data_IF_588262667791
#
_entry.id   IF_588262667791
#
_cell.length_a   1.000
_cell.length_b   1.000
_cell.length_c   1.000
_cell.angle_alpha   90.00
_cell.angle_beta   90.00
_cell.angle_gamma   90.00
#
_symmetry.space_group_name_H-M   'P 1'
#
loop_
_entity.id
_entity.type
_entity.pdbx_description
1 polymer ?
#
# COMPACT_ATOMS: atom_id res chain seq x y z
N UNK A 1 1.31 6.25 8.07
CA UNK A 1 0.27 5.31 7.24
C UNK A 1 -1.27 6.02 6.92
N UNK A 2 -1.77 5.99 7.39
CA UNK A 2 -3.26 6.35 7.25
C UNK A 2 -3.30 7.86 7.35
N UNK A 3 -2.25 8.62 8.02
CA UNK A 3 -2.78 9.85 8.33
C UNK A 3 -3.25 10.64 6.92
N UNK A 4 -2.47 10.63 5.76
CA UNK A 4 -3.02 10.77 4.79
C UNK A 4 -4.19 10.87 4.34
N UNK A 5 -4.67 9.60 4.55
CA UNK A 5 -6.05 9.48 4.13
C UNK A 5 -7.23 10.01 4.79
N UNK A 6 -6.61 10.24 6.42
CA UNK A 6 -7.65 11.40 7.62
C UNK A 6 -7.25 13.32 7.13
N UNK A 7 -5.97 12.95 6.73
CA UNK A 7 -5.74 14.90 6.55
C UNK A 7 -6.16 15.29 5.27
N UNK A 8 -6.41 14.68 4.55
CA UNK A 8 -7.06 14.87 2.89
C UNK A 8 -8.00 14.58 2.30
N UNK A 9 -8.85 14.53 3.99
CA UNK A 9 -10.57 14.14 3.16
C UNK A 9 -10.58 12.82 2.52
N UNK A 10 -10.64 11.43 2.92
CA UNK A 10 -10.44 10.74 2.34
C UNK A 10 -11.81 10.44 1.38
N UNK A 11 -13.21 10.83 1.59
CA UNK A 11 -14.39 10.65 1.55
C UNK A 11 -14.12 11.56 -0.44
N UNK A 12 -14.05 13.02 0.10
CA UNK A 12 -13.57 14.08 -1.21
C UNK A 12 -12.81 13.49 -1.96
N UNK A 13 -11.65 12.80 -1.44
CA UNK A 13 -10.12 12.28 -2.32
C UNK A 13 -10.87 11.70 -3.60
N UNK A 14 -11.46 10.31 -2.74
CA UNK A 14 -12.28 9.62 -3.45
C UNK A 14 -13.27 9.52 -4.50
N UNK A 15 -14.39 10.60 -4.09
CA UNK A 15 -14.81 11.05 -5.37
C UNK A 15 -14.85 11.78 -6.41
N UNK A 16 -13.67 12.57 -5.96
CA UNK A 16 -12.68 13.47 -7.13
C UNK A 16 -12.00 12.28 -8.29
N UNK A 17 -11.60 11.56 -7.43
CA UNK A 17 -10.99 10.47 -8.62
C UNK A 17 -11.89 9.19 -8.98
N UNK A 18 -12.81 8.98 -8.25
CA UNK A 18 -14.22 8.34 -9.42
C UNK A 18 -14.19 9.12 -10.43
N UNK A 19 -14.40 10.56 -9.87
CA UNK A 19 -15.28 11.57 -11.34
C UNK A 19 -14.26 11.38 -12.26
N UNK A 20 -12.72 11.89 -11.91
CA UNK A 20 -11.35 11.31 -12.84
C UNK A 20 -11.70 10.15 -13.63
N UNK A 21 -12.16 8.69 -13.35
CA UNK A 21 -11.93 7.59 -14.17
C UNK A 21 -13.38 7.77 -14.72
N UNK A 22 -14.00 8.42 -14.28
CA UNK A 22 -15.63 8.62 -15.48
C UNK A 22 -15.34 9.03 -16.63
N UNK A 23 -14.64 10.68 -16.10
CA UNK A 23 -14.43 11.46 -17.41
C UNK A 23 -13.33 10.73 -18.37
N UNK A 24 -12.13 10.29 -17.39
CA UNK A 24 -10.93 9.81 -18.70
C UNK A 24 -11.02 8.55 -19.30
N UNK A 25 -12.13 7.64 -19.06
CA UNK A 25 -12.58 6.40 -19.18
C UNK A 25 -11.14 5.30 -19.32
N UNK A 26 -10.21 5.58 -18.72
CA UNK A 26 -8.90 4.65 -18.66
C UNK A 26 -9.34 3.14 -18.52
N UNK A 27 -8.25 2.65 -19.46
CA UNK A 27 -8.53 1.38 -19.71
C UNK A 27 -7.74 0.27 -18.67
N UNK A 28 -6.53 1.03 -18.35
CA UNK A 28 -5.52 0.71 -16.84
C UNK A 28 -5.19 1.71 -16.30
N UNK A 29 -5.04 1.52 -14.96
CA UNK A 29 -4.88 2.39 -13.88
C UNK A 29 -3.81 2.00 -13.18
N UNK A 30 -2.59 2.73 -13.33
CA UNK A 30 -1.47 2.62 -12.30
C UNK A 30 -1.25 3.44 -11.20
N UNK A 31 -1.06 2.80 -10.24
CA UNK A 31 -1.01 3.02 -8.49
C UNK A 31 0.16 2.80 -8.12
N UNK A 32 0.40 3.18 -6.48
CA UNK A 32 1.75 2.70 -5.43
C UNK A 32 0.57 1.80 -4.78
N UNK A 33 1.89 1.17 -4.17
CA UNK A 33 1.54 -0.68 -3.71
C UNK A 33 0.46 -0.15 -2.35
N UNK A 34 -0.77 -0.48 -2.51
CA UNK A 34 -0.95 -0.66 -1.19
C UNK A 34 -0.84 -1.48 -0.02
N UNK A 35 0.38 -1.24 0.90
CA UNK A 35 1.45 -1.96 1.31
C UNK A 35 2.41 -1.35 2.47
N UNK A 36 2.14 -1.54 3.53
CA UNK A 36 3.13 -0.76 4.40
C UNK A 36 4.63 -0.89 4.42
N UNK A 37 5.38 -0.53 4.03
CA UNK A 37 6.99 -0.35 3.46
C UNK A 37 7.33 1.00 4.47
N UNK A 38 7.42 0.59 5.85
CA UNK A 38 8.24 1.63 6.17
C UNK A 38 9.35 2.11 6.11
N UNK A 39 9.58 3.41 5.95
CA UNK A 39 11.12 4.51 5.30
C UNK A 39 11.70 3.73 3.98
N UNK A 40 10.95 3.47 3.35
CA UNK A 40 10.68 2.97 2.08
C UNK A 40 9.82 3.82 1.08
N UNK A 41 8.92 3.61 1.66
CA UNK A 41 7.14 4.65 1.56
C UNK A 41 6.22 5.59 2.55
N UNK A 42 6.41 7.07 1.77
CA UNK A 42 5.97 8.14 2.40
C UNK A 42 4.40 7.27 2.56
N UNK A 43 3.27 7.93 3.57
CA UNK A 43 2.15 8.14 3.72
C UNK A 43 1.45 8.10 2.44
N UNK A 44 1.63 9.54 1.81
CA UNK A 44 0.74 9.75 0.76
C UNK A 44 1.07 8.69 -0.20
N UNK A 45 1.86 7.69 -0.90
CA UNK A 45 2.11 6.95 -1.88
C UNK A 45 0.75 6.02 -0.90
N UNK A 46 0.93 5.81 0.13
CA UNK A 46 0.09 4.65 0.77
C UNK A 46 -1.47 5.08 0.28
N UNK A 47 -1.55 6.08 0.69
CA UNK A 47 -3.07 6.58 0.66
C UNK A 47 -3.46 6.67 -1.22
N UNK A 48 -2.70 7.04 -1.75
CA UNK A 48 -2.86 6.93 -3.36
C UNK A 48 -3.01 5.76 -4.05
N UNK A 49 -2.66 4.49 -3.21
CA UNK A 49 -2.58 2.96 -3.57
C UNK A 49 -4.20 2.44 -3.01
N UNK A 50 -4.48 2.84 -1.48
CA UNK A 50 -5.48 2.86 -1.39
C UNK A 50 -6.78 3.93 -2.42
N UNK A 51 -6.87 4.88 -2.78
CA UNK A 51 -8.13 5.71 -3.21
C UNK A 51 -8.22 5.12 -4.56
N UNK A 52 -7.18 4.87 -5.04
CA UNK A 52 -6.89 4.56 -6.63
C UNK A 52 -7.63 3.23 -6.84
N UNK A 53 -7.60 2.36 -5.66
CA UNK A 53 -7.69 1.03 -5.67
C UNK A 53 -9.34 0.89 -5.20
N UNK A 54 -9.69 1.59 -4.34
CA UNK A 54 -11.66 2.13 -4.04
C UNK A 54 -11.85 2.66 -5.62
N UNK A 55 -11.32 3.70 -6.02
CA UNK A 55 -11.74 4.19 -7.22
C UNK A 55 -11.84 3.23 -8.87
N UNK A 56 -10.84 2.55 -8.78
CA UNK A 56 -11.33 1.32 -9.57
C UNK A 56 -12.56 0.25 -9.44
N UNK A 57 -12.66 0.09 -8.27
CA UNK A 57 -13.90 -0.61 -8.26
C UNK A 57 -15.30 0.37 -8.27
N UNK A 58 -15.65 1.73 -7.71
CA UNK A 58 -16.28 2.34 -7.54
C UNK A 58 -16.88 3.07 -8.86
N UNK A 59 -15.69 3.15 -9.75
CA UNK A 59 -16.13 4.08 -10.92
C UNK A 59 -17.08 3.50 -11.88
N UNK A 60 -17.28 2.41 -11.90
CA UNK A 60 -18.84 1.44 -12.88
C UNK A 60 -19.54 1.59 -11.73
N UNK A 61 -20.05 1.36 -10.91
CA UNK A 61 -20.79 1.39 -9.71
C UNK A 61 -21.67 2.72 -9.69
N UNK A 62 -22.45 2.81 -10.60
CA UNK A 62 -24.20 3.83 -10.41
C UNK A 62 -24.73 4.69 -9.18
N UNK A 63 -24.02 3.61 -7.79
CA UNK A 63 -25.02 4.29 -6.74
C UNK A 63 -23.72 4.82 -5.83
N UNK A 64 -22.41 4.78 -6.69
CA UNK A 64 -21.33 5.34 -5.71
C UNK A 64 -21.34 6.67 -5.98
N UNK A 65 -21.33 7.87 -5.49
CA UNK A 65 -21.07 9.39 -5.60
C UNK A 65 -22.39 9.85 -7.01
N UNK A 66 -23.74 9.27 -6.47
CA UNK A 66 -24.96 9.18 -7.83
C UNK A 66 -25.25 10.99 -8.19
N UNK A 67 -24.77 11.91 -7.57
CA UNK A 67 -24.93 13.41 -7.87
C UNK A 67 -23.29 13.25 -9.65
N UNK A 68 -22.65 12.54 -9.62
CA UNK A 68 -22.30 12.22 -10.39
C UNK A 68 -22.51 11.45 -11.83
N UNK A 69 -23.37 10.93 -11.68
CA UNK A 69 -24.07 9.90 -12.53
C UNK A 69 -25.08 10.73 -13.36
N UNK A 70 -26.57 11.57 -12.33
CA UNK A 70 -27.94 12.03 -12.38
C UNK A 70 -27.16 12.98 -13.40
N UNK A 71 -27.74 13.24 -14.77
CA UNK A 71 -28.21 14.01 -15.51
C UNK A 71 -28.25 15.48 -14.93
N UNK A 72 -28.29 16.77 -15.18
CA UNK A 72 -28.68 17.89 -14.63
C UNK A 72 -30.03 17.80 -15.08
N UNK A 73 -30.89 18.45 -14.57
CA UNK A 73 -32.62 18.74 -15.38
C UNK A 73 -31.98 20.04 -16.06
N UNK A 74 -31.45 20.68 -15.99
CA UNK A 74 -31.76 22.10 -17.03
C UNK A 74 -29.47 22.60 -16.49
N UNK A 75 -29.03 22.12 -17.38
CA UNK A 75 -27.24 22.53 -16.95
C UNK A 75 -27.09 24.41 -16.90
N UNK A 76 -28.30 24.85 -18.26
CA UNK A 76 -27.80 26.66 -17.93
C UNK A 76 -28.86 27.15 -16.74
N UNK A 77 -29.18 26.72 -16.34
CA UNK A 77 -30.41 27.21 -15.23
C UNK A 77 -30.05 26.71 -13.79
N UNK A 78 -31.28 26.39 -13.12
CA UNK A 78 -31.85 25.90 -11.74
C UNK A 78 -31.61 24.32 -12.05
N UNK A 79 -31.50 23.29 -10.69
CA UNK A 79 -31.02 21.94 -10.88
C UNK A 79 -29.65 21.61 -11.71
N UNK A 80 -28.69 22.53 -12.20
CA UNK A 80 -27.33 21.86 -12.88
C UNK A 80 -26.57 21.66 -12.19
N UNK A 81 -26.05 21.14 -10.87
CA UNK A 81 -25.22 20.91 -9.99
C UNK A 81 -24.35 19.03 -10.33
N UNK A 82 -25.76 18.66 -11.12
CA UNK A 82 -25.06 17.06 -11.09
C UNK A 82 -24.56 16.95 -12.50
N UNK A 83 -23.69 15.68 -13.16
CA UNK A 83 -22.86 15.88 -13.83
C UNK A 83 -23.41 15.12 -14.97
N UNK A 84 -24.25 14.17 -15.59
CA UNK A 84 -24.31 13.16 -16.03
C UNK A 84 -23.60 12.16 -16.65
N UNK A 85 -22.29 11.94 -15.86
CA UNK A 85 -20.97 11.26 -15.75
C UNK A 85 -21.64 9.84 -15.97
N UNK A 86 -21.24 8.69 -17.19
CA UNK A 86 -21.63 7.32 -17.42
C UNK A 86 -20.26 6.44 -16.81
N UNK A 87 -20.97 5.57 -15.79
CA UNK A 87 -19.95 4.96 -15.12
C UNK A 87 -19.13 3.99 -16.20
N UNK A 88 -17.62 3.76 -15.89
CA UNK A 88 -16.63 3.46 -16.05
C UNK A 88 -16.25 2.29 -15.21
N UNK A 89 -15.86 0.83 -15.66
CA UNK A 89 -14.96 0.01 -15.45
C UNK A 89 -13.68 0.17 -16.03
N UNK A 90 -12.66 0.49 -15.57
CA UNK A 90 -11.49 0.06 -15.68
C UNK A 90 -11.10 -1.16 -15.92
N UNK A 91 -10.01 -2.05 -16.82
CA UNK A 91 -10.39 -3.01 -16.86
C UNK A 91 -9.55 -3.89 -16.18
N UNK A 92 -7.95 -2.98 -15.72
CA UNK A 92 -6.28 -3.15 -14.92
C UNK A 92 -6.19 -2.06 -14.07
N UNK A 93 -5.57 -2.66 -13.28
CA UNK A 93 -5.13 -2.53 -11.89
C UNK A 93 -3.44 -2.67 -11.61
N UNK A 94 -2.89 -1.47 -11.73
CA UNK A 94 -1.21 -1.98 -11.72
C UNK A 94 -0.94 -1.52 -10.41
N UNK A 95 0.27 -2.01 -9.61
CA UNK A 95 1.22 -1.12 -8.37
C UNK A 95 2.66 -1.57 -8.79
N UNK A 96 3.25 -0.05 -8.60
CA UNK A 96 4.28 0.47 -8.41
C UNK A 96 5.13 0.39 -7.12
N UNK A 97 6.18 -0.15 -6.52
CA UNK A 97 6.51 0.51 -5.11
C UNK A 97 8.02 1.56 -5.11
N UNK A 98 8.20 2.20 -4.39
CA UNK A 98 9.50 3.01 -3.97
C UNK A 98 10.52 2.14 -2.97
N UNK A 99 9.87 0.58 -2.36
CA UNK A 99 10.76 0.05 -2.00
C UNK A 99 12.33 0.42 -2.20
N UNK A 100 13.47 -0.37 -1.41
CA UNK A 100 14.70 0.06 -1.47
C UNK A 100 15.24 -0.88 -2.43
N UNK A 101 14.57 -2.12 -2.40
CA UNK A 101 14.37 -3.54 -2.54
C UNK A 101 13.21 -3.79 -3.53
N UNK A 102 13.74 -4.61 -4.81
CA UNK A 102 12.15 -5.03 -5.24
C UNK A 102 12.17 -6.42 -5.63
N UNK A 103 12.94 -7.02 -5.03
CA UNK A 103 12.72 -8.72 -5.23
C UNK A 103 11.45 -9.10 -5.10
N UNK A 104 10.74 -8.78 -4.03
CA UNK A 104 9.36 -9.02 -3.84
C UNK A 104 8.35 -8.43 -5.13
N UNK A 105 8.95 -8.05 -6.27
CA UNK A 105 8.17 -7.74 -6.95
C UNK A 105 8.52 -9.05 -8.36
N UNK A 106 9.61 -9.81 -8.21
CA UNK A 106 9.92 -10.26 -8.91
C UNK A 106 8.87 -11.49 -9.40
N UNK A 107 8.79 -11.61 -10.99
CA UNK A 107 7.57 -12.23 -11.51
C UNK A 107 6.43 -12.75 -11.31
N UNK A 108 5.88 -11.08 -10.19
CA UNK A 108 4.47 -10.97 -9.97
C UNK A 108 3.80 -10.21 -10.91
N UNK A 109 4.42 -9.66 -11.69
CA UNK A 109 3.61 -8.68 -12.71
C UNK A 109 4.41 -8.42 -13.73
N UNK A 110 3.97 -7.28 -15.02
CA UNK A 110 4.41 -7.52 -16.05
C UNK A 110 5.96 -6.67 -16.06
N UNK A 111 6.83 -6.92 -16.33
CA UNK A 111 8.05 -6.82 -16.90
C UNK A 111 8.21 -5.42 -18.11
N UNK A 112 8.81 -4.06 -17.51
CA UNK A 112 9.36 -3.24 -18.42
C UNK A 112 10.78 -3.47 -18.43
N UNK A 113 11.52 -3.65 -19.72
CA UNK A 113 12.93 -3.34 -20.21
C UNK A 113 12.74 -1.98 -20.71
N UNK A 114 13.34 -1.56 -19.80
CA UNK A 114 13.49 0.29 -19.70
C UNK A 114 14.73 0.42 -20.35
N UNK A 115 16.12 -0.55 -20.68
CA UNK A 115 17.09 -0.18 -21.86
C UNK A 115 16.45 -0.76 -23.14
N UNK A 116 14.92 -1.06 -23.72
CA UNK A 116 14.43 -0.78 -24.67
C UNK A 116 14.27 0.35 -25.70
N UNK A 117 14.90 0.15 -26.53
CA UNK A 117 14.32 1.88 -27.55
C UNK A 117 12.84 2.48 -27.99
N UNK A 118 12.27 3.03 -27.65
CA UNK A 118 11.60 4.29 -27.99
C UNK A 118 11.27 3.88 -29.28
N UNK A 119 10.04 3.58 -29.92
CA UNK A 119 10.08 3.10 -31.91
C UNK A 119 9.43 4.86 -32.45
N UNK A 120 9.23 5.54 -31.51
CA UNK A 120 9.37 7.15 -31.33
C UNK A 120 9.79 8.43 -31.62
N UNK A 121 10.55 8.34 -30.21
CA UNK A 121 11.71 8.97 -30.04
C UNK A 121 13.24 8.23 -30.18
N UNK A 122 13.42 7.28 -31.08
CA UNK A 122 14.48 6.73 -30.93
C UNK A 122 15.59 6.36 -30.24
N UNK A 123 15.27 6.85 -28.77
CA UNK A 123 16.42 7.00 -27.77
C UNK A 123 15.38 5.68 -26.23
N UNK A 124 16.56 5.07 -25.59
CA UNK A 124 16.34 3.96 -24.65
C UNK A 124 15.29 4.83 -23.71
N UNK A 125 14.40 3.87 -22.89
CA UNK A 125 13.37 4.05 -22.21
C UNK A 125 13.85 4.83 -20.68
N UNK A 126 15.09 4.31 -20.33
CA UNK A 126 15.43 4.66 -19.15
C UNK A 126 16.31 6.16 -19.59
N UNK A 127 16.55 6.69 -21.01
CA UNK A 127 17.10 7.65 -20.80
C UNK A 127 16.14 8.94 -21.01
N UNK A 128 14.98 8.70 -21.36
CA UNK A 128 13.75 9.63 -21.59
C UNK A 128 13.13 9.45 -20.48
N UNK A 129 13.32 8.42 -18.94
CA UNK A 129 13.07 8.94 -18.09
C UNK A 129 13.77 9.74 -17.07
N UNK A 130 15.13 9.34 -17.18
CA UNK A 130 16.35 10.67 -16.78
C UNK A 130 16.53 12.07 -17.65
N UNK A 131 15.64 11.92 -18.47
CA UNK A 131 15.74 13.41 -19.71
C UNK A 131 14.45 14.05 -18.82
N UNK A 132 13.14 13.43 -18.41
CA UNK A 132 12.06 13.95 -17.77
C UNK A 132 12.78 14.21 -16.54
N UNK A 133 13.01 13.39 -15.76
CA UNK A 133 13.22 13.75 -14.51
C UNK A 133 14.17 15.11 -13.94
N UNK A 134 15.50 15.16 -15.03
CA UNK A 134 16.14 16.28 -15.03
C UNK A 134 15.33 17.50 -15.22
N UNK A 135 13.76 18.22 -15.50
CA UNK A 135 13.56 19.45 -15.25
C UNK A 135 13.04 19.57 -13.75
N UNK A 136 13.00 18.14 -12.60
CA UNK A 136 12.92 18.48 -11.00
C UNK A 136 13.49 19.07 -10.61
N UNK A 137 14.79 19.91 -10.75
CA UNK A 137 16.04 20.55 -10.19
C UNK A 137 15.90 20.69 -8.52
N UNK A 138 14.57 20.85 -8.17
CA UNK A 138 14.39 21.15 -7.03
C UNK A 138 14.24 19.81 -5.96
N UNK A 139 14.21 18.82 -6.45
CA UNK A 139 14.10 17.33 -5.99
C UNK A 139 15.40 17.25 -6.18
N UNK A 140 16.23 16.90 -4.65
CA UNK A 140 17.56 16.41 -4.92
C UNK A 140 17.31 14.86 -5.42
N UNK A 141 16.60 13.58 -4.89
CA UNK A 141 16.39 12.17 -5.05
C UNK A 141 16.18 12.15 -6.27
N UNK A 142 15.55 13.11 -6.95
CA UNK A 142 14.97 12.77 -8.84
C UNK A 142 15.67 13.85 -9.78
N UNK A 143 15.38 14.84 -9.73
CA UNK A 143 16.44 16.08 -10.45
C UNK A 143 17.45 15.92 -10.55
N UNK A 144 18.60 16.51 -9.55
CA UNK A 144 19.87 16.23 -9.24
C UNK A 144 20.49 14.53 -9.77
N UNK A 145 19.79 14.18 -9.05
CA UNK A 145 19.88 12.19 -9.43
C UNK A 145 20.19 11.91 -10.67
N UNK A 146 18.95 12.46 -11.86
CA UNK A 146 18.96 12.02 -13.15
C UNK A 146 19.95 13.45 -13.98
N UNK A 147 20.30 14.08 -13.00
CA UNK A 147 21.67 15.39 -14.41
C UNK A 147 22.72 14.84 -14.23
N UNK A 148 22.93 13.57 -12.69
CA UNK A 148 23.68 12.97 -12.89
C UNK A 148 24.23 11.77 -13.98
N UNK A 149 23.14 11.08 -13.83
CA UNK A 149 22.61 9.71 -14.31
C UNK A 149 22.82 10.25 -16.04
N UNK A 150 22.64 11.15 -16.42
CA UNK A 150 22.83 11.80 -17.57
C UNK A 150 24.20 12.16 -18.51
N UNK A 151 24.67 12.62 -17.18
CA UNK A 151 25.91 13.20 -17.40
C UNK A 151 27.33 11.82 -16.98
N UNK A 152 26.59 10.56 -16.56
CA UNK A 152 27.70 9.58 -15.98
C UNK A 152 27.39 8.23 -16.91
N UNK A 153 25.84 8.41 -17.39
CA UNK A 153 25.74 7.18 -18.09
C UNK A 153 24.86 5.98 -17.19
N UNK A 154 24.79 6.25 -16.10
CA UNK A 154 24.47 5.74 -15.14
C UNK A 154 22.83 5.07 -14.43
N UNK A 155 21.82 4.43 -14.45
CA UNK A 155 20.51 4.57 -14.98
C UNK A 155 19.74 3.33 -14.33
N UNK A 156 20.34 3.11 -13.59
CA UNK A 156 19.65 1.57 -12.18
C UNK A 156 18.31 2.24 -11.82
N UNK A 157 17.75 3.08 -11.89
CA UNK A 157 17.13 3.37 -10.61
C UNK A 157 15.63 3.63 -11.54
N UNK A 158 15.18 2.92 -12.71
CA UNK A 158 14.35 2.75 -14.11
C UNK A 158 13.68 1.83 -14.00
N UNK A 159 13.50 0.83 -13.68
CA UNK A 159 12.97 0.13 -13.54
C UNK A 159 11.14 -0.56 -12.75
N UNK A 160 10.63 -1.17 -13.26
CA UNK A 160 9.51 -1.67 -13.34
C UNK A 160 8.08 -1.45 -12.23
N UNK A 161 7.05 -2.60 -12.53
CA UNK A 161 5.99 -2.26 -12.33
C UNK A 161 5.18 -3.80 -11.92
N UNK A 162 4.45 -3.85 -10.96
CA UNK A 162 3.38 -5.16 -10.93
C UNK A 162 1.88 -5.18 -10.70
N UNK A 163 1.22 -6.12 -10.76
CA UNK A 163 -0.58 -5.47 -10.43
C UNK A 163 -1.27 -6.93 -10.91
N UNK A 164 -2.78 -6.34 -11.59
CA UNK A 164 -3.95 -7.09 -11.29
C UNK A 164 -4.68 -7.07 -12.85
N UNK A 165 -5.40 -8.04 -13.39
CA UNK A 165 -6.07 -7.76 -14.71
C UNK A 165 -7.55 -8.27 -14.43
N UNK A 166 -9.06 -7.83 -15.16
CA UNK A 166 -10.22 -7.98 -15.35
C UNK A 166 -10.19 -8.80 -16.78
N UNK A 167 -9.28 -8.42 -17.17
CA UNK A 167 -9.29 -9.16 -18.61
C UNK A 167 -8.45 -10.24 -18.76
N UNK A 168 -8.56 -11.56 -19.94
CA UNK A 168 -7.62 -12.54 -19.56
C UNK A 168 -6.36 -11.86 -19.96
N UNK A 169 -5.39 -11.69 -19.42
CA UNK A 169 -4.24 -11.68 -19.71
C UNK A 169 -3.01 -12.79 -18.56
N UNK A 170 -1.70 -12.80 -19.09
CA UNK A 170 -1.02 -13.30 -18.11
C UNK A 170 -0.38 -12.64 -17.23
N UNK A 171 0.07 -13.39 -15.96
CA UNK A 171 0.82 -12.08 -15.01
C UNK A 171 2.16 -11.82 -15.54
N UNK A 172 2.89 -11.90 -16.48
CA UNK A 172 4.00 -11.10 -16.67
C UNK A 172 3.59 -10.64 -18.21
N UNK A 173 2.95 -10.89 -18.85
CA UNK A 173 2.15 -9.99 -19.98
C UNK A 173 1.73 -8.80 -19.73
N UNK A 174 1.92 -7.83 -20.76
CA UNK A 174 1.62 -6.63 -21.39
C UNK A 174 0.69 -6.03 -20.42
N UNK A 175 0.82 -4.68 -20.08
CA UNK A 175 -0.24 -4.22 -19.27
C UNK A 175 -1.46 -3.84 -20.11
N UNK A 176 -1.55 -3.77 -21.63
CA UNK A 176 -2.44 -3.39 -22.60
C UNK A 176 -2.77 -5.48 -22.89
N UNK A 177 -2.45 -6.67 -22.13
CA UNK A 177 -2.79 -7.93 -22.86
C UNK A 177 -4.14 -7.99 -22.86
N UNK A 178 -5.00 -8.29 -23.96
CA UNK A 178 -6.34 -8.35 -23.74
C UNK A 178 -7.05 -7.12 -23.62
N UNK A 179 -6.60 -6.27 -23.79
CA UNK A 179 -7.50 -5.00 -23.51
C UNK A 179 -8.40 -4.68 -25.20
N UNK A 180 -9.56 -4.99 -25.39
CA UNK A 180 -10.44 -4.60 -26.16
C UNK A 180 -10.65 -3.43 -26.15
N UNK A 181 -10.91 -2.47 -27.01
CA UNK A 181 -11.58 -1.30 -27.04
C UNK A 181 -13.11 -1.20 -26.57
N UNK A 182 -13.87 -2.26 -26.50
CA UNK A 182 -15.02 -2.41 -25.80
C UNK A 182 -14.92 -2.34 -24.20
N UNK A 183 -16.04 -1.57 -23.56
CA UNK A 183 -16.30 -1.26 -22.29
C UNK A 183 -16.94 -2.74 -21.75
N UNK A 184 -16.40 -3.03 -20.20
CA UNK A 184 -16.93 -4.12 -19.76
C UNK A 184 -17.99 -4.11 -18.67
N UNK A 185 -18.84 -5.14 -18.38
CA UNK A 185 -19.46 -5.31 -17.66
C UNK A 185 -18.97 -4.45 -15.97
N UNK A 186 -20.15 -3.99 -15.65
CA UNK A 186 -19.35 -4.11 -13.62
C UNK A 186 -19.13 -5.29 -13.56
N UNK A 187 -17.80 -4.82 -12.05
CA UNK A 187 -17.23 -5.96 -11.74
C UNK A 187 -17.38 -5.84 -10.65
N UNK A 188 -18.41 -6.50 -9.42
CA UNK A 188 -18.39 -6.35 -7.97
C UNK A 188 -17.02 -6.73 -7.13
N UNK A 189 -16.66 -6.48 -6.82
CA UNK A 189 -15.83 -6.72 -5.29
C UNK A 189 -16.34 -7.48 -4.52
N UNK A 190 -15.31 -8.53 -3.76
CA UNK A 190 -15.89 -8.81 -2.56
C UNK A 190 -16.14 -8.04 -1.36
N UNK A 191 -15.75 -7.08 -0.93
CA UNK A 191 -15.94 -6.02 0.01
C UNK A 191 -15.28 -6.64 1.06
N UNK A 192 -15.50 -6.26 2.24
CA UNK A 192 -14.93 -6.46 3.57
C UNK A 192 -15.99 -7.69 4.44
N UNK A 193 -15.07 -8.68 4.33
CA UNK A 193 -15.88 -9.74 5.66
C UNK A 193 -14.96 -10.04 7.31
N UNK A 194 -15.88 -9.63 7.73
CA UNK A 194 -14.93 -9.50 9.71
C UNK A 194 -14.47 -11.15 9.24
N UNK A 195 -13.57 -11.24 10.04
CA UNK A 195 -12.63 -12.20 10.15
C UNK A 195 -13.13 -13.59 10.95
N UNK A 196 -13.44 -14.56 11.04
CA UNK A 196 -14.33 -15.50 11.88
C UNK A 196 -12.99 -15.70 13.28
N UNK A 197 -12.89 -15.13 14.20
CA UNK A 197 -12.01 -15.39 15.24
C UNK A 197 -12.47 -16.41 16.09
N UNK A 198 -11.88 -17.55 15.95
CA UNK A 198 -11.66 -19.04 17.43
C UNK A 198 -10.63 -18.88 17.94
N UNK A 199 -10.96 -18.55 19.28
CA UNK A 199 -9.77 -18.51 20.08
C UNK A 199 -8.87 -17.62 20.38
N UNK A 200 -7.70 -17.61 20.76
CA UNK A 200 -7.17 -15.97 20.90
C UNK A 200 -5.84 -16.59 20.17
N UNK A 201 -5.61 -15.28 19.14
CA UNK A 201 -4.63 -14.95 18.22
C UNK A 201 -3.91 -13.40 18.40
N UNK A 202 -2.32 -13.13 18.21
CA UNK A 202 -1.74 -11.77 18.39
C UNK A 202 -1.80 -11.33 16.35
N UNK A 203 -1.55 -10.18 16.33
CA UNK A 203 -1.05 -9.93 14.79
C UNK A 203 -0.41 -8.45 14.76
N UNK A 204 -0.14 -8.02 13.93
CA UNK A 204 0.33 -6.69 13.95
C UNK A 204 -0.40 -5.56 13.48
N UNK A 205 -1.13 -4.81 14.15
CA UNK A 205 -2.26 -3.82 14.49
C UNK A 205 -1.79 -2.76 13.25
N UNK A 206 -2.55 -1.55 13.38
CA UNK A 206 -2.72 -0.34 13.11
C UNK A 206 -2.34 -0.76 11.16
N UNK A 207 -1.76 0.25 10.76
CA UNK A 207 -1.85 -0.05 9.18
C UNK A 207 -1.19 -1.38 8.14
N UNK A 208 -0.28 -2.29 8.71
CA UNK A 208 -0.45 -3.59 8.97
C UNK A 208 -1.75 -4.43 8.96
N UNK A 209 -2.65 -4.41 9.80
CA UNK A 209 -3.63 -4.72 10.21
C UNK A 209 -4.78 -4.28 9.15
N UNK A 210 -5.00 -3.14 8.85
CA UNK A 210 -5.63 -2.93 7.74
C UNK A 210 -5.24 -3.06 6.08
N UNK A 211 -4.08 -3.13 5.52
CA UNK A 211 -4.35 -3.87 4.50
C UNK A 211 -4.14 -5.19 4.08
N UNK A 212 -3.82 -6.42 5.61
CA UNK A 212 -4.64 -7.53 5.95
C UNK A 212 -5.97 -7.99 5.55
N UNK A 213 -6.87 -6.88 5.48
CA UNK A 213 -8.48 -6.63 5.49
C UNK A 213 -8.77 -6.10 4.00
N UNK A 214 -8.03 -4.57 3.81
CA UNK A 214 -8.40 -4.18 2.38
C UNK A 214 -8.02 -4.87 1.17
N UNK A 215 -6.98 -5.36 1.52
CA UNK A 215 -6.59 -5.95 -0.29
C UNK A 215 -7.15 -6.78 -0.35
N UNK A 216 -7.57 -7.76 0.31
CA UNK A 216 -8.73 -9.09 0.12
C UNK A 216 -10.59 -8.85 -0.34
N UNK A 217 -10.73 -7.73 0.48
CA UNK A 217 -11.70 -6.84 0.14
C UNK A 217 -12.00 -6.30 -1.25
N UNK A 218 -10.71 -6.12 -1.61
CA UNK A 218 -10.86 -5.47 -3.06
C UNK A 218 -9.92 -6.24 -3.83
N UNK A 219 -10.17 -7.84 -3.62
CA UNK A 219 -9.98 -9.03 -4.62
C UNK A 219 -8.24 -8.70 -5.16
N UNK A 220 -7.54 -8.35 -4.55
CA UNK A 220 -5.88 -7.94 -4.97
C UNK A 220 -5.67 -8.52 -3.40
N UNK A 221 -5.93 -9.93 -3.07
CA UNK A 221 -5.38 -10.02 -1.63
C UNK A 221 -4.29 -10.86 -1.98
N UNK A 222 -3.32 -11.26 -3.01
CA UNK A 222 -2.31 -11.36 -3.10
C UNK A 222 -0.61 -10.19 -3.14
N UNK A 223 -1.85 -9.27 -3.46
CA UNK A 223 -0.84 -7.76 -3.18
C UNK A 223 -0.41 -7.78 -1.05
N UNK A 224 -0.83 -8.43 -0.58
CA UNK A 224 -1.12 -8.11 0.82
C UNK A 224 0.67 -9.17 1.24
N UNK A 225 0.64 -9.94 0.67
CA UNK A 225 2.19 -10.92 0.96
C UNK A 225 3.14 -10.79 0.11
N UNK A 226 2.95 -9.75 -0.48
CA UNK A 226 4.12 -9.09 -1.93
C UNK A 226 5.50 -8.97 -0.72
N UNK A 227 5.15 -8.27 0.03
CA UNK A 227 6.41 -7.72 1.31
C UNK A 227 5.95 -8.07 2.54
N UNK A 228 7.02 -8.85 2.86
CA UNK A 228 6.64 -8.89 4.42
C UNK A 228 7.28 -7.93 5.29
N UNK A 229 6.49 -7.74 6.87
CA UNK A 229 6.14 -6.90 7.40
C UNK A 229 7.60 -6.53 8.28
N UNK A 230 7.60 -4.67 7.50
CA UNK A 230 8.94 -4.39 7.62
C UNK A 230 9.29 -2.77 7.86
N UNK A 231 10.22 -2.29 8.67
CA UNK A 231 10.73 -1.00 8.68
C UNK A 231 11.64 -0.37 8.96
N UNK A 232 12.38 0.53 7.89
CA UNK A 232 13.36 1.35 8.54
C UNK A 232 13.39 2.44 9.11
N UNK A 233 14.11 2.65 10.43
CA UNK A 233 14.05 4.19 11.26
C UNK A 233 15.34 4.26 11.02
N UNK A 234 15.61 5.76 11.84
CA UNK A 234 16.95 6.11 12.16
C UNK A 234 17.71 6.09 13.44
N UNK A 235 19.11 5.56 13.31
CA UNK A 235 19.36 5.48 15.05
C UNK A 235 18.74 6.63 15.92
N UNK A 236 18.78 6.30 17.10
CA UNK A 236 18.36 6.75 18.11
C UNK A 236 17.09 7.41 18.20
N UNK A 237 16.28 6.63 17.30
CA UNK A 237 14.77 7.22 17.45
C UNK A 237 13.89 5.86 17.69
N UNK A 238 12.76 6.65 18.58
CA UNK A 238 11.77 5.63 18.93
C UNK A 238 10.50 4.81 17.89
N UNK A 239 10.77 3.59 17.58
CA UNK A 239 9.67 2.86 16.78
C UNK A 239 8.71 2.82 17.54
N UNK A 240 7.38 2.54 17.09
CA UNK A 240 5.69 2.29 17.14
C UNK A 240 5.53 1.04 16.34
N UNK A 241 5.02 0.25 17.09
CA UNK A 241 4.68 -0.44 16.75
C UNK A 241 3.26 -1.79 17.31
N UNK A 242 2.32 -1.17 16.90
CA UNK A 242 0.77 -0.91 17.11
C UNK A 242 0.85 -3.08 16.99
N UNK A 243 0.55 -3.47 18.40
CA UNK A 243 -0.44 -4.93 17.76
C UNK A 243 -1.93 -5.30 18.31
N UNK A 244 -2.53 -6.20 17.51
CA UNK A 244 -3.48 -6.67 17.82
C UNK A 244 -3.76 -7.57 18.97
N UNK A 245 -4.34 -7.54 20.24
CA UNK A 245 -4.36 -9.01 20.60
C UNK A 245 -6.15 -9.32 20.56
N UNK A 246 -6.75 -10.65 19.96
CA UNK A 246 -7.73 -11.25 19.52
C UNK A 246 -8.38 -12.15 20.66
N UNK A 247 -9.20 -11.93 21.45
CA UNK A 247 -10.06 -12.94 22.21
C UNK A 247 -11.28 -13.56 21.26
N UNK A 248 -11.43 -14.56 20.44
CA UNK A 248 -12.74 -14.80 19.79
C UNK A 248 -13.51 -16.40 20.92
N UNK A 249 -13.10 -15.63 21.80
CA UNK A 249 -13.80 -16.61 23.26
C UNK A 249 -14.81 -16.28 24.06
N UNK A 250 -15.40 -16.82 24.19
CA UNK A 250 -16.75 -16.67 25.57
C UNK A 250 -16.07 -15.68 26.66
N UNK A 251 -15.00 -15.98 27.05
CA UNK A 251 -14.61 -15.51 28.56
C UNK A 251 -12.91 -14.56 28.35
N UNK A 252 -12.82 -13.77 29.20
CA UNK A 252 -11.49 -12.74 29.31
C UNK A 252 -10.78 -13.73 29.46
N UNK A 253 -9.59 -13.67 28.40
CA UNK A 253 -8.12 -14.38 28.64
C UNK A 253 -7.16 -12.98 29.15
N UNK A 254 -6.42 -13.89 29.85
CA UNK A 254 -5.41 -13.32 29.97
C UNK A 254 -3.90 -13.51 29.42
N UNK A 255 -3.39 -12.87 28.32
CA UNK A 255 -2.19 -12.80 27.40
C UNK A 255 -1.16 -12.31 27.87
N UNK A 256 0.00 -12.85 27.97
CA UNK A 256 1.11 -12.33 28.25
C UNK A 256 1.94 -12.19 26.73
N UNK A 257 2.43 -10.75 26.62
CA UNK A 257 3.30 -10.59 25.64
C UNK A 257 4.53 -10.39 25.80
N UNK A 258 5.76 -10.62 25.45
CA UNK A 258 6.77 -10.81 25.50
C UNK A 258 7.91 -10.23 23.87
N UNK A 259 8.94 -9.51 23.99
CA UNK A 259 9.43 -9.20 23.22
C UNK A 259 10.89 -9.88 23.30
N UNK A 260 11.45 -10.69 21.36
CA UNK A 260 13.14 -10.71 21.92
C UNK A 260 13.69 -9.96 21.16
N UNK A 261 14.69 -8.78 21.50
CA UNK A 261 15.14 -8.18 20.54
C UNK A 261 16.38 -8.41 20.13
N UNK A 262 16.71 -8.14 19.00
CA UNK A 262 18.33 -7.66 18.44
C UNK A 262 18.95 -6.93 19.32
N UNK A 263 20.76 -7.45 19.36
CA UNK A 263 21.42 -6.55 20.08
C UNK A 263 21.17 -4.52 19.93
N UNK A 264 21.51 -3.96 21.08
CA UNK A 264 21.61 -2.71 20.77
C UNK A 264 20.29 -1.78 21.10
N UNK A 265 18.60 -2.70 20.42
CA UNK A 265 17.38 -2.14 20.86
C UNK A 265 17.07 -2.05 22.20
N UNK A 266 16.08 -1.52 22.57
CA UNK A 266 15.39 -1.73 24.20
C UNK A 266 14.25 -1.33 23.81
N UNK A 267 13.11 -1.83 24.86
CA UNK A 267 11.95 -1.74 24.92
C UNK A 267 11.72 -0.69 26.28
N UNK A 268 10.83 0.43 25.61
CA UNK A 268 10.11 1.48 26.04
C UNK A 268 8.72 0.80 27.01
N UNK A 269 7.83 0.37 25.90
CA UNK A 269 6.80 -0.26 26.37
C UNK A 269 6.32 -1.62 25.58
N UNK A 270 5.66 -2.73 26.38
CA UNK A 270 4.92 -3.13 25.05
C UNK A 270 5.06 -4.92 25.80
N UNK A 271 5.62 -5.04 26.61
CA UNK A 271 5.63 -6.24 27.41
C UNK A 271 4.83 -6.34 28.64
N UNK A 272 3.48 -6.98 28.76
CA UNK A 272 2.89 -7.09 30.18
C UNK A 272 1.85 -8.34 29.68
N UNK A 273 1.19 -8.34 30.87
CA UNK A 273 -0.24 -9.14 30.50
C UNK A 273 -1.49 -8.71 30.68
N UNK A 274 -1.81 -8.98 29.56
CA UNK A 274 -3.52 -7.85 29.01
C UNK A 274 -4.09 -8.62 29.01
N UNK A 275 -5.53 -8.20 29.92
CA UNK A 275 -6.90 -8.80 29.89
C UNK A 275 -7.41 -8.70 28.62
N UNK A 276 -7.81 -9.10 28.23
CA UNK A 276 -8.87 -9.41 26.59
C UNK A 276 -10.12 -9.94 26.71
N UNK A 277 -11.19 -9.19 26.97
CA UNK A 277 -12.38 -9.36 26.87
C UNK A 277 -12.99 -10.68 26.12
N UNK A 278 -14.57 -11.16 26.25
CA UNK A 278 -14.88 -12.14 25.31
C UNK A 278 -14.94 -11.27 23.77
N UNK A 279 -14.79 -11.83 22.77
CA UNK A 279 -15.11 -10.83 21.73
C UNK A 279 -14.22 -9.52 21.04
N UNK A 280 -13.36 -9.58 21.96
CA UNK A 280 -12.88 -8.51 22.02
C UNK A 280 -11.26 -8.14 20.99
N UNK A 281 -10.98 -7.61 20.30
CA UNK A 281 -9.32 -7.02 19.63
C UNK A 281 -8.93 -5.91 20.64
N UNK A 282 -8.02 -6.48 21.31
CA UNK A 282 -7.19 -5.48 22.27
C UNK A 282 -5.76 -4.73 21.88
N UNK A 283 -6.20 -3.55 21.72
CA UNK A 283 -4.81 -2.54 20.75
C UNK A 283 -3.67 -2.33 21.78
N UNK A 284 -2.50 -3.08 21.42
CA UNK A 284 -1.11 -3.16 22.76
C UNK A 284 -0.42 -2.04 22.19
N UNK A 285 0.61 -1.08 22.43
CA UNK A 285 0.88 0.20 21.84
C UNK A 285 2.75 -0.48 22.43
N UNK A 286 2.91 -1.03 21.52
CA UNK A 286 4.70 -0.85 21.48
C UNK A 286 5.58 -0.10 21.09
N UNK A 287 6.38 0.70 22.12
CA UNK A 287 7.53 1.42 21.95
C UNK A 287 8.92 0.66 22.06
N UNK A 288 9.89 1.27 21.26
CA UNK A 288 11.34 0.69 21.21
C UNK A 288 12.00 1.70 21.19
N UNK A 289 13.36 1.53 21.64
CA UNK A 289 14.34 2.50 21.24
C UNK A 289 15.20 1.98 20.20
N UNK A 290 15.50 2.21 18.74
CA UNK A 290 16.37 2.17 18.59
C UNK A 290 18.18 2.42 18.70
N UNK A 291 19.30 1.34 18.39
CA UNK A 291 20.36 1.45 18.64
C UNK A 291 20.86 2.88 17.93
N UNK A 292 22.22 3.84 18.54
CA UNK A 292 22.28 4.79 18.41
C UNK A 292 23.52 4.91 17.18
N UNK A 293 23.73 3.46 17.10
CA UNK A 293 24.41 3.48 15.49
C UNK A 293 23.80 2.74 14.60
N UNK A 294 24.61 3.07 13.45
CA UNK A 294 23.66 2.31 12.62
C UNK A 294 24.25 0.64 12.38
N UNK A 295 23.21 0.36 11.97
CA UNK A 295 23.02 -1.24 11.52
C UNK A 295 23.03 -1.85 9.98
N UNK A 296 23.55 -1.72 9.19
CA UNK A 296 23.19 -1.73 7.50
C UNK A 296 22.64 -2.98 7.54
N UNK A 297 22.45 -4.00 8.25
CA UNK A 297 21.96 -5.30 7.93
C UNK A 297 20.66 -5.17 8.63
N UNK A 298 19.33 -6.00 7.93
CA UNK A 298 17.93 -6.61 8.44
C UNK A 298 18.11 -6.95 9.44
N UNK A 299 17.43 -6.47 11.27
CA UNK A 299 17.59 -7.45 11.77
C UNK A 299 15.88 -7.78 12.35
N UNK A 300 15.45 -8.40 13.06
CA UNK A 300 14.48 -9.10 13.62
C UNK A 300 13.59 -9.26 14.96
N UNK A 301 13.04 -7.94 14.78
CA UNK A 301 12.28 -8.36 16.03
C UNK A 301 10.95 -9.00 16.12
N UNK A 302 10.77 -10.22 17.58
CA UNK A 302 9.82 -11.39 17.64
C UNK A 302 9.17 -11.14 19.11
N UNK A 303 8.23 -10.68 18.53
CA UNK A 303 7.22 -10.82 20.02
C UNK A 303 6.24 -12.38 20.04
N UNK A 304 6.10 -12.86 21.25
CA UNK A 304 5.60 -14.00 21.42
C UNK A 304 4.20 -13.85 22.18
N UNK A 305 3.30 -14.30 22.14
CA UNK A 305 2.16 -14.21 22.97
C UNK A 305 1.68 -15.54 23.75
N UNK A 306 1.72 -15.61 24.83
CA UNK A 306 0.73 -16.90 25.46
C UNK A 306 -0.17 -16.40 26.52
N UNK A 307 -1.10 -17.35 26.61
CA UNK A 307 -1.84 -17.77 27.55
C UNK A 307 -1.91 -18.57 28.86
N UNK A 308 -2.83 -18.61 29.29
CA UNK A 308 -2.10 -19.89 30.93
C UNK A 308 -2.14 -21.14 30.25
N UNK A 309 -2.61 -21.35 29.46
CA UNK A 309 -2.68 -22.92 29.04
C UNK A 309 -1.50 -23.10 27.57
N UNK A 310 -1.24 -22.04 26.87
CA UNK A 310 -0.44 -22.40 25.48
C UNK A 310 -0.07 -21.39 24.79
N UNK A 311 0.88 -21.65 24.20
CA UNK A 311 1.74 -20.21 22.72
C UNK A 311 0.02 -20.09 21.71
N UNK A 312 -0.29 -19.16 22.08
CA UNK A 312 -0.97 -17.81 21.42
C UNK A 312 -0.42 -17.51 20.12
N UNK A 313 0.63 -17.06 19.69
CA UNK A 313 1.04 -16.60 18.33
C UNK A 313 2.57 -16.22 18.69
N UNK A 314 3.28 -15.96 17.40
CA UNK A 314 4.29 -15.04 17.22
C UNK A 314 4.23 -14.33 15.76
N UNK A 315 4.76 -12.69 16.27
CA UNK A 315 4.92 -11.99 15.11
C UNK A 315 6.35 -11.90 15.12
N UNK A 316 6.94 -11.51 13.74
CA UNK A 316 8.40 -11.41 13.47
C UNK A 316 8.41 -9.73 12.88
N UNK A 317 8.73 -8.81 12.89
CA UNK A 317 8.87 -7.72 12.39
C UNK A 317 10.85 -7.48 11.64
N UNK A 318 10.56 -7.23 10.15
CA UNK A 318 12.26 -6.64 9.57
C UNK A 318 12.23 -5.43 10.28
N UNK A 319 13.66 -4.87 10.89
CA UNK A 319 13.59 -3.58 11.08
C UNK A 319 15.50 -3.35 10.23
N UNK A 320 15.43 -2.38 10.02
CA UNK A 320 16.72 -1.80 9.32
C UNK A 320 16.93 -0.61 9.98
N UNK A 321 18.24 0.48 10.37
CA UNK A 321 18.28 1.67 10.79
C UNK A 321 19.30 2.32 9.99
N UNK A 322 20.21 1.81 8.86
CA UNK A 322 20.76 2.36 8.00
C UNK A 322 20.38 3.60 6.92
N UNK A 323 18.93 3.56 6.61
CA UNK A 323 18.76 4.41 5.52
C UNK A 323 17.20 5.43 6.32
N UNK A 324 17.94 5.86 7.62
CA UNK A 324 17.30 7.04 7.86
C UNK A 324 15.46 6.47 7.90
N UNK A 325 14.76 6.32 8.91
CA UNK A 325 13.40 5.96 8.76
C UNK A 325 12.67 7.85 8.67
N UNK A 326 11.43 7.82 7.58
CA UNK A 326 10.25 9.05 7.86
C UNK A 326 10.10 8.61 9.35
N UNK A 327 9.41 9.96 9.78
CA UNK A 327 8.90 9.90 11.35
C UNK A 327 8.03 8.69 10.83
N UNK A 328 7.70 8.37 12.03
CA UNK A 328 6.09 7.56 12.03
C UNK A 328 4.98 8.52 12.64
#
# INVERSE_FOLDING_TARGET
MLRSLETWNHGASLGQTVRLVRLTRPEVILTWLPAYVAGENHDDHQAAGVIATEAFDLAGDATAFPEQVSAPRDRQTISNLTEGLLPWQPKKLYYFSDASHSDFQEGKGPKYATDGMSPARKLPYYRLAAEEMAFHLTQGDTGQAATEALAKGDFKYFLEPVGKSLVKSTVTGDIFEGVEPSPIPFARVRGYEAPQQAGVSIELGGPWAFYQQFCPAHNVGHVTHLVNPEVAIAPGERLHVPLLIHNGTGETQEVTVTVALPAGWTEVAGTAIYSVRPRESYPVQVFLASPQKDAPVWQEITWKAKNRVQSVGSITLRVNTANGGLPQ
#
